data_IF_784084832967
#
_entry.id   IF_784084832967
#
_cell.length_a   1.000
_cell.length_b   1.000
_cell.length_c   1.000
_cell.angle_alpha   90.00
_cell.angle_beta   90.00
_cell.angle_gamma   90.00
#
_symmetry.space_group_name_H-M   'P 1'
#
loop_
_entity.id
_entity.type
_entity.pdbx_description
1 polymer ?
#
# COMPACT_ATOMS: atom_id res chain seq x y z
N UNK A 1 19.48 -3.72 7.62
CA UNK A 1 20.27 -3.82 8.62
C UNK A 1 19.57 -3.77 10.31
N UNK A 2 18.99 -2.56 10.68
CA UNK A 2 18.27 -3.07 11.51
C UNK A 2 17.24 -3.95 12.09
N UNK A 3 16.19 -4.22 10.75
CA UNK A 3 15.61 -5.49 10.46
C UNK A 3 15.95 -6.57 10.89
N UNK A 4 17.39 -6.76 9.76
CA UNK A 4 17.70 -8.30 10.27
C UNK A 4 18.45 -8.64 11.40
N UNK A 5 19.21 -7.37 11.85
CA UNK A 5 19.59 -7.16 13.36
C UNK A 5 18.30 -7.60 14.54
N UNK A 6 17.59 -7.22 14.36
CA UNK A 6 16.02 -7.63 15.02
C UNK A 6 15.88 -8.84 15.55
N UNK A 7 15.98 -9.58 14.05
CA UNK A 7 15.31 -10.96 13.53
C UNK A 7 16.17 -11.68 14.35
N UNK A 8 17.78 -11.43 13.95
CA UNK A 8 18.87 -12.40 14.62
C UNK A 8 18.25 -12.55 16.39
N UNK A 9 18.23 -11.63 17.01
CA UNK A 9 18.16 -11.55 18.12
C UNK A 9 16.51 -12.01 18.61
N UNK A 10 16.39 -12.68 17.83
CA UNK A 10 14.82 -13.21 18.23
C UNK A 10 13.60 -12.46 18.61
N UNK A 11 13.66 -11.45 18.29
CA UNK A 11 12.88 -10.08 18.86
C UNK A 11 12.23 -9.53 17.56
N UNK A 12 10.69 -9.37 17.47
CA UNK A 12 9.60 -8.90 16.62
C UNK A 12 10.24 -7.17 16.73
N UNK A 13 10.48 -6.51 15.68
CA UNK A 13 10.63 -5.68 15.58
C UNK A 13 9.29 -4.24 16.02
N UNK A 14 7.99 -5.21 15.81
CA UNK A 14 6.92 -4.73 16.04
C UNK A 14 5.87 -5.05 17.52
N UNK A 15 6.24 -5.34 18.14
CA UNK A 15 5.21 -6.05 19.17
C UNK A 15 4.01 -4.98 19.62
N UNK A 16 3.08 -5.40 18.59
CA UNK A 16 1.81 -4.40 18.68
C UNK A 16 0.86 -5.08 19.52
N UNK A 17 0.91 -4.91 20.78
CA UNK A 17 -0.73 -5.23 21.79
C UNK A 17 -1.99 -4.31 21.84
N UNK A 18 -2.65 -5.10 21.24
CA UNK A 18 -4.30 -4.81 20.62
C UNK A 18 -4.36 -3.54 20.56
N UNK A 19 -3.76 -2.57 20.37
CA UNK A 19 -4.84 -1.34 20.80
C UNK A 19 -5.31 -0.68 19.87
N UNK A 20 -5.22 -1.14 18.41
CA UNK A 20 -5.16 -0.29 17.16
C UNK A 20 -5.84 -1.14 15.78
N UNK A 21 -6.87 -2.18 16.46
CA UNK A 21 -7.70 -3.24 15.76
C UNK A 21 -8.32 -3.33 15.03
N UNK A 22 -9.14 -1.60 15.31
CA UNK A 22 -10.11 -0.72 14.81
C UNK A 22 -9.47 0.04 13.51
N UNK A 23 -8.69 0.98 13.77
CA UNK A 23 -7.45 1.39 13.04
C UNK A 23 -6.53 0.75 11.66
N UNK A 24 -6.81 -0.65 12.13
CA UNK A 24 -6.11 -1.58 10.74
C UNK A 24 -7.41 -1.33 9.86
N UNK A 25 -8.82 -1.80 10.37
CA UNK A 25 -9.89 -2.08 9.19
C UNK A 25 -9.95 -0.63 8.55
N UNK A 26 -10.26 0.65 9.12
CA UNK A 26 -10.06 1.94 8.43
C UNK A 26 -9.34 2.19 7.76
N UNK A 27 -7.95 1.56 8.15
CA UNK A 27 -6.75 2.13 7.10
C UNK A 27 -6.47 0.92 5.98
N UNK A 28 -6.94 -0.35 6.08
CA UNK A 28 -6.93 -0.85 5.16
C UNK A 28 -8.15 -0.98 4.08
N UNK A 29 -9.55 -0.23 4.37
CA UNK A 29 -10.41 0.21 3.61
C UNK A 29 -10.05 0.98 2.76
N UNK A 30 -9.38 2.60 3.76
CA UNK A 30 -9.13 3.41 3.17
C UNK A 30 -7.96 3.19 1.84
N UNK A 31 -6.99 2.25 2.28
CA UNK A 31 -6.44 1.76 1.01
C UNK A 31 -6.12 1.27 -0.09
N UNK A 32 -8.15 0.42 -0.02
CA UNK A 32 -8.44 -0.11 -0.75
C UNK A 32 -9.24 0.43 -1.54
N UNK A 33 -9.58 1.70 -1.09
CA UNK A 33 -10.52 2.25 -1.90
C UNK A 33 -9.98 3.25 -2.84
N UNK A 34 -8.58 4.34 -2.23
CA UNK A 34 -8.11 4.63 -2.77
C UNK A 34 -7.28 3.74 -4.43
N UNK A 35 -7.11 3.07 -4.05
CA UNK A 35 -6.13 2.06 -5.07
C UNK A 35 -6.75 1.59 -6.41
N UNK A 36 -8.15 1.45 -5.88
CA UNK A 36 -9.50 1.00 -6.51
C UNK A 36 -9.44 2.48 -7.38
N UNK A 37 -10.06 3.31 -6.63
CA UNK A 37 -10.09 4.91 -7.77
C UNK A 37 -8.90 5.40 -8.34
N UNK A 38 -7.84 5.28 -8.23
CA UNK A 38 -6.53 5.33 -9.11
C UNK A 38 -6.34 4.35 -10.09
N UNK A 39 -6.65 2.86 -9.99
CA UNK A 39 -6.86 2.05 -10.97
C UNK A 39 -7.74 2.37 -11.85
N UNK A 40 -8.44 2.56 -11.62
CA UNK A 40 -9.61 3.00 -12.75
C UNK A 40 -9.49 4.23 -13.11
N UNK A 41 -9.05 5.04 -12.81
CA UNK A 41 -8.62 6.26 -13.31
C UNK A 41 -7.33 5.90 -14.25
N UNK A 42 -6.48 5.79 -13.65
CA UNK A 42 -5.07 4.46 -14.71
C UNK A 42 -5.36 4.12 -15.72
N UNK A 43 -6.81 3.37 -15.71
CA UNK A 43 -6.90 2.72 -16.88
C UNK A 43 -7.83 3.40 -17.69
N UNK A 44 -8.44 4.15 -17.26
CA UNK A 44 -8.88 5.42 -18.18
C UNK A 44 -8.10 5.87 -18.81
N UNK A 45 -6.93 6.76 -18.40
CA UNK A 45 -5.84 7.12 -19.22
C UNK A 45 -4.96 6.30 -20.17
N UNK A 46 -4.70 4.92 -19.76
CA UNK A 46 -4.62 4.41 -20.37
C UNK A 46 -5.40 3.68 -22.23
N UNK A 47 -6.48 4.01 -21.79
CA UNK A 47 -7.22 3.64 -22.86
C UNK A 47 -7.31 5.25 -23.87
N UNK A 48 -6.82 5.75 -23.69
CA UNK A 48 -6.53 7.34 -24.33
C UNK A 48 -5.71 7.31 -25.90
N UNK A 49 -5.99 7.85 -26.54
CA UNK A 49 -5.28 7.72 -27.81
C UNK A 49 -4.17 8.55 -27.70
N UNK A 50 -3.94 9.83 -26.97
CA UNK A 50 -2.58 10.49 -26.59
C UNK A 50 -1.65 9.80 -25.68
N UNK A 51 -0.38 9.49 -26.36
CA UNK A 51 0.66 8.90 -25.89
C UNK A 51 0.79 9.65 -24.43
N UNK A 52 0.50 10.71 -24.06
CA UNK A 52 0.99 11.33 -22.92
C UNK A 52 0.07 10.75 -21.84
N UNK A 53 -1.09 10.99 -22.24
CA UNK A 53 -2.26 9.78 -21.54
C UNK A 53 -2.27 8.84 -21.26
N UNK A 54 -1.44 8.02 -21.55
CA UNK A 54 -0.74 6.81 -21.43
C UNK A 54 0.63 6.75 -20.19
N UNK A 55 1.08 7.55 -20.80
CA UNK A 55 2.75 7.69 -19.52
C UNK A 55 1.94 8.17 -18.53
N UNK A 56 0.79 8.96 -18.16
CA UNK A 56 0.14 8.99 -16.66
C UNK A 56 -0.44 8.24 -16.27
N UNK A 57 -1.28 6.97 -17.39
CA UNK A 57 -1.73 5.94 -16.94
C UNK A 57 -1.32 4.73 -16.22
N UNK A 58 0.33 4.82 -16.71
CA UNK A 58 1.42 3.90 -16.24
C UNK A 58 1.83 4.07 -14.90
N UNK A 59 2.20 5.67 -14.88
CA UNK A 59 2.44 5.90 -13.72
C UNK A 59 1.36 6.05 -12.15
N UNK A 60 0.04 6.00 -12.89
CA UNK A 60 -0.94 5.98 -11.55
C UNK A 60 -0.82 4.59 -11.02
N UNK A 61 -1.04 3.74 -11.91
CA UNK A 61 -1.35 2.17 -11.89
C UNK A 61 0.40 1.52 -11.04
N UNK A 62 1.42 2.40 -11.30
CA UNK A 62 2.83 1.91 -10.48
C UNK A 62 2.74 2.24 -9.35
N UNK A 63 2.47 3.79 -9.21
CA UNK A 63 2.28 4.02 -7.73
C UNK A 63 0.88 3.31 -6.53
N UNK A 64 -0.43 3.52 -7.80
CA UNK A 64 -1.11 2.41 -6.73
C UNK A 64 -0.50 1.05 -6.50
N UNK A 65 0.23 0.34 -7.13
CA UNK A 65 0.79 -0.85 -6.71
C UNK A 65 1.98 -0.76 -5.33
N UNK A 66 2.49 -0.14 -5.76
CA UNK A 66 3.54 0.52 -4.36
C UNK A 66 2.82 0.54 -2.98
N UNK A 67 1.53 1.79 -3.37
CA UNK A 67 0.89 2.31 -2.36
C UNK A 67 0.00 0.87 -1.87
N UNK A 68 -0.39 0.36 -2.37
CA UNK A 68 -0.89 -0.90 -2.00
C UNK A 68 -0.55 -2.26 -1.56
N UNK A 69 0.78 -2.34 -1.78
CA UNK A 69 2.01 -2.94 -1.13
C UNK A 69 2.44 -2.42 -0.05
N UNK A 70 2.97 -1.12 0.37
CA UNK A 70 3.14 -0.78 1.45
C UNK A 70 2.48 -0.58 2.53
N UNK A 71 0.96 -0.31 2.02
CA UNK A 71 -0.34 -0.41 3.27
C UNK A 71 -0.70 -1.62 3.46
N UNK A 72 -0.38 -2.59 2.96
CA UNK A 72 -0.39 -3.87 3.57
C UNK A 72 0.57 -4.27 4.22
N UNK A 73 1.62 -4.11 4.10
CA UNK A 73 2.69 -4.85 4.93
C UNK A 73 2.88 -3.58 6.11
N UNK A 74 2.54 -2.42 6.22
CA UNK A 74 2.51 -1.53 7.25
C UNK A 74 1.36 -2.21 7.84
N UNK A 75 0.09 -2.35 7.55
CA UNK A 75 -1.02 -2.94 8.18
C UNK A 75 -1.10 -4.22 9.16
N UNK A 76 -0.17 -5.26 8.48
CA UNK A 76 0.46 -6.55 8.91
C UNK A 76 1.63 -6.72 9.58
N UNK A 77 2.58 -5.60 9.66
CA UNK A 77 3.86 -5.27 10.71
C UNK A 77 3.76 -4.82 11.26
N UNK A 78 2.99 -3.28 11.46
CA UNK A 78 2.44 -2.81 12.41
C UNK A 78 1.52 -2.60 13.07
N UNK A 79 0.48 -2.95 12.58
CA UNK A 79 -1.15 -2.60 13.11
C UNK A 79 -1.66 -4.38 13.51
N UNK A 80 -0.76 -5.32 13.22
CA UNK A 80 -1.37 -6.29 14.15
C UNK A 80 -1.12 -6.60 15.20
#
# INVERSE_FOLDING_TARGET
MLLVAMWLLGKWPFDTRGAYAGERAWMLTSTVLTTLVSLLIGAAFLRSTSPRNRGLGISILSCSAVVLAGGTAFAYLVLR
#
